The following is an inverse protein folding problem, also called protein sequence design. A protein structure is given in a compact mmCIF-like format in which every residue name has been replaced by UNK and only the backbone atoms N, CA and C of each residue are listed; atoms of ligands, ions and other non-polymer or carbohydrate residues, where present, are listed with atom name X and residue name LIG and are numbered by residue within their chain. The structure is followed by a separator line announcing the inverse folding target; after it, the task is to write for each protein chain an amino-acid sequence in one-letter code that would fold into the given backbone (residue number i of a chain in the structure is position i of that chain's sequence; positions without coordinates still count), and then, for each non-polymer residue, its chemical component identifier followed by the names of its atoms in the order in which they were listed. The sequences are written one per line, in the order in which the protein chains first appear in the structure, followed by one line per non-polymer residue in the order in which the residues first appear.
data_IF_226837328273
#
_entry.id   IF_226837328273
#
_cell.length_a   1.000
_cell.length_b   1.000
_cell.length_c   1.000
_cell.angle_alpha   90.00
_cell.angle_beta   90.00
_cell.angle_gamma   90.00
#
_symmetry.space_group_name_H-M   'P 1'
#
loop_
_entity.id
_entity.type
_entity.pdbx_description
1 polymer ?
#
# COMPACT_ATOMS: atom_id res chain seq x y z
N UNK A 1 -16.61 -7.40 2.08
CA UNK A 1 -15.09 -7.10 1.22
C UNK A 1 -15.07 -8.79 1.04
N UNK A 2 -14.68 -9.01 -0.36
CA UNK A 2 -14.30 -10.15 -0.92
C UNK A 2 -13.01 -10.09 -1.91
N UNK A 3 -12.77 -11.22 -2.12
CA UNK A 3 -11.16 -11.58 -2.48
C UNK A 3 -11.53 -12.87 -3.31
N UNK A 4 -10.30 -12.73 -4.09
CA UNK A 4 -10.18 -14.43 -4.76
C UNK A 4 -8.38 -14.90 -4.31
N UNK A 5 -8.82 -16.19 -4.71
CA UNK A 5 -7.10 -16.65 -4.48
C UNK A 5 -6.28 -16.00 -5.86
N UNK A 6 -5.14 -15.02 -5.58
CA UNK A 6 -3.98 -14.61 -6.68
C UNK A 6 -4.28 -12.99 -6.50
N UNK A 7 -5.36 -12.64 -5.75
CA UNK A 7 -5.42 -11.32 -5.75
C UNK A 7 -4.94 -10.40 -4.17
N UNK A 8 -4.76 -9.42 -4.32
CA UNK A 8 -3.82 -8.74 -3.56
C UNK A 8 -4.55 -7.77 -2.23
N UNK A 9 -4.01 -8.02 -0.71
CA UNK A 9 -4.79 -7.60 0.40
C UNK A 9 -3.81 -6.38 0.72
N UNK A 10 -4.03 -5.32 0.66
CA UNK A 10 -3.68 -3.85 1.11
C UNK A 10 -3.85 -3.64 2.30
N UNK A 11 -3.26 -3.64 3.57
CA UNK A 11 -3.69 -3.09 4.65
C UNK A 11 -3.32 -1.61 5.09
N UNK A 12 -3.77 -0.57 5.02
CA UNK A 12 -3.30 0.67 5.41
C UNK A 12 -3.09 1.01 7.25
N UNK A 13 -1.56 1.48 7.40
CA UNK A 13 -1.66 1.40 8.24
C UNK A 13 -2.35 2.45 9.20
N UNK A 14 -2.42 2.09 10.64
CA UNK A 14 -3.62 2.49 11.31
C UNK A 14 -3.35 4.17 11.71
N UNK A 15 -1.66 4.33 11.99
CA UNK A 15 -1.41 5.55 12.46
C UNK A 15 -0.20 6.16 11.88
N UNK A 16 -0.09 7.25 11.75
CA UNK A 16 1.56 7.52 11.36
C UNK A 16 2.74 7.50 11.45
N UNK A 17 3.40 6.80 10.90
CA UNK A 17 3.96 5.77 10.76
C UNK A 17 4.03 4.57 10.55
N UNK A 18 2.54 3.79 10.62
CA UNK A 18 2.72 2.15 10.12
C UNK A 18 2.57 2.07 8.81
N UNK A 19 3.90 1.72 8.19
CA UNK A 19 4.10 0.96 6.91
C UNK A 19 2.93 0.52 5.79
N UNK A 20 2.35 0.87 5.68
CA UNK A 20 1.17 0.54 4.30
C UNK A 20 1.65 -1.50 4.15
N UNK A 21 1.15 -2.13 4.56
CA UNK A 21 1.46 -3.48 4.21
C UNK A 21 0.74 -4.27 3.18
N UNK A 22 1.20 -4.86 2.29
CA UNK A 22 0.79 -5.16 0.96
C UNK A 22 1.08 -6.90 0.64
N UNK A 23 0.43 -7.85 0.79
CA UNK A 23 0.10 -8.85 0.41
C UNK A 23 -0.52 -9.85 -0.65
N UNK A 24 0.14 -11.10 -1.16
CA UNK A 24 -0.85 -11.84 -1.90
C UNK A 24 -2.11 -12.67 -1.30
N UNK A 25 -2.88 -12.73 -1.83
CA UNK A 25 -4.15 -13.81 -1.07
C UNK A 25 -3.47 -14.92 -1.42
N UNK A 26 -3.31 -15.82 -0.95
CA UNK A 26 -2.83 -17.14 -1.49
C UNK A 26 -4.22 -18.30 -1.44
N UNK A 27 -4.73 -18.11 -0.10
CA UNK A 27 -6.17 -18.91 -0.46
C UNK A 27 -7.19 -17.82 0.54
N UNK A 28 -8.38 -17.91 -0.26
CA UNK A 28 -9.96 -17.52 0.55
C UNK A 28 -10.62 -18.83 1.33
N UNK A 29 -10.87 -18.48 2.91
CA UNK A 29 -11.29 -19.42 3.55
C UNK A 29 -12.81 -19.40 4.22
N UNK A 30 -13.21 -18.26 3.56
CA UNK A 30 -14.30 -17.71 3.98
C UNK A 30 -15.45 -17.46 2.79
N UNK A 31 -16.38 -18.32 2.95
CA UNK A 31 -17.70 -18.70 1.77
C UNK A 31 -17.73 -17.25 0.81
N UNK A 32 -17.57 -17.78 -0.02
CA UNK A 32 -18.25 -16.50 -1.61
C UNK A 32 -16.85 -15.19 -1.57
N UNK A 33 -15.69 -15.85 -0.59
CA UNK A 33 -14.63 -15.21 -1.05
C UNK A 33 -14.21 -14.37 0.09
N UNK A 34 -14.99 -14.19 1.12
CA UNK A 34 -15.15 -13.60 2.36
C UNK A 34 -13.76 -13.43 3.70
N UNK A 35 -13.36 -13.48 4.50
CA UNK A 35 -12.63 -13.35 5.39
C UNK A 35 -12.71 -14.62 5.83
N UNK A 36 -11.64 -15.75 6.65
CA UNK A 36 -10.20 -15.32 6.64
C UNK A 36 -9.78 -15.67 5.13
N UNK A 37 -8.19 -14.64 5.10
CA UNK A 37 -7.47 -14.84 4.07
C UNK A 37 -6.31 -15.43 4.90
N UNK A 38 -5.46 -16.29 3.98
CA UNK A 38 -4.41 -16.72 3.87
C UNK A 38 -3.37 -15.86 3.18
N UNK A 39 -2.91 -14.88 3.45
CA UNK A 39 -1.71 -13.78 2.66
C UNK A 39 -0.45 -14.04 2.69
N UNK A 40 0.16 -13.96 1.77
CA UNK A 40 1.77 -14.21 2.01
C UNK A 40 2.39 -12.53 2.05
N UNK A 41 2.85 -12.31 2.98
CA UNK A 41 3.42 -10.70 3.02
C UNK A 41 4.29 -10.51 2.47
N UNK A 42 4.19 -9.57 1.27
CA UNK A 42 5.64 -8.77 0.58
C UNK A 42 7.06 -8.70 1.59
N UNK A 43 6.79 -7.37 1.86
CA UNK A 43 7.76 -7.34 3.01
C UNK A 43 8.44 -8.13 4.19
N UNK A 44 8.05 -9.50 4.88
CA UNK A 44 8.28 -10.03 5.03
C UNK A 44 8.44 -11.98 4.52
N UNK A 45 8.04 -12.30 3.93
CA UNK A 45 7.82 -13.05 3.05
C UNK A 45 6.55 -14.44 3.65
N UNK A 46 6.11 -13.75 4.99
CA UNK A 46 5.76 -14.45 5.97
C UNK A 46 4.25 -14.74 5.49
N UNK A 47 3.51 -15.90 5.58
CA UNK A 47 2.35 -16.65 5.68
C UNK A 47 1.35 -16.35 6.24
N UNK A 48 0.19 -15.33 6.68
CA UNK A 48 -0.46 -15.32 7.96
C UNK A 48 -2.12 -15.24 7.63
N UNK A 49 -2.84 -16.06 8.16
CA UNK A 49 -4.37 -16.22 8.09
C UNK A 49 -4.60 -15.06 8.87
N UNK A 50 -5.46 -14.33 8.07
CA UNK A 50 -5.79 -12.23 8.61
C UNK A 50 -7.10 -12.74 8.52
N UNK A 51 -7.77 -11.97 9.24
CA UNK A 51 -9.40 -11.09 9.17
C UNK A 51 -9.25 -9.20 9.15
N UNK A 52 -8.82 -9.44 7.45
CA UNK A 52 -9.43 -7.70 7.45
C UNK A 52 -9.98 -6.74 8.08
N UNK A 53 -9.58 -5.77 8.69
CA UNK A 53 -10.44 -4.47 9.31
C UNK A 53 -10.61 -3.39 8.35
N UNK A 54 -11.55 -2.81 8.50
CA UNK A 54 -12.34 -1.41 7.36
C UNK A 54 -10.96 -0.68 7.26
N UNK A 55 -9.97 -1.08 7.73
CA UNK A 55 -8.37 -0.06 7.25
C UNK A 55 -8.16 -0.87 5.71
N UNK A 56 -8.57 -2.25 5.46
CA UNK A 56 -8.26 -2.89 4.45
C UNK A 56 -8.78 -2.93 2.71
N UNK A 57 -8.02 -3.24 2.13
CA UNK A 57 -8.74 -3.43 1.33
C UNK A 57 -8.64 -4.11 -0.47
N UNK A 58 -8.85 -4.86 -1.38
CA UNK A 58 -8.45 -5.95 -2.13
C UNK A 58 -8.69 -5.35 -3.64
N UNK A 59 -7.01 -5.85 -3.66
CA UNK A 59 -7.04 -5.01 -5.12
C UNK A 59 -6.54 -6.69 -6.28
N UNK A 60 -7.00 -6.68 -7.32
CA UNK A 60 -7.08 -7.48 -8.32
C UNK A 60 -5.50 -7.18 -9.00
N UNK A 61 -4.54 -8.50 -9.89
CA UNK A 61 -3.49 -7.83 -10.17
C UNK A 61 -3.57 -7.07 -11.20
N UNK A 62 -4.74 -7.01 -11.82
CA UNK A 62 -4.75 -6.00 -12.90
C UNK A 62 -4.75 -4.61 -12.26
N UNK A 63 -5.74 -4.60 -11.40
CA UNK A 63 -5.94 -3.12 -10.81
C UNK A 63 -4.24 -2.61 -9.96
N UNK A 64 -3.34 -4.09 -9.51
CA UNK A 64 -2.29 -3.22 -8.98
C UNK A 64 -1.09 -3.35 -9.69
N UNK A 65 -1.53 -3.77 -11.37
CA UNK A 65 -0.20 -3.28 -12.31
C UNK A 65 -0.97 -1.64 -13.17
N UNK A 66 -2.28 -1.82 -12.84
CA UNK A 66 -2.03 -0.13 -13.37
C UNK A 66 -1.88 0.51 -11.66
N UNK A 67 -2.58 0.37 -10.71
CA UNK A 67 -1.88 1.17 -9.69
C UNK A 67 -0.40 1.73 -9.33
N UNK A 68 0.57 0.17 -10.35
CA UNK A 68 1.84 0.51 -9.88
C UNK A 68 2.62 1.64 -10.92
N UNK A 69 1.76 1.45 -12.35
CA UNK A 69 1.61 2.63 -12.94
C UNK A 69 1.70 4.10 -13.00
N UNK A 70 0.53 4.26 -12.26
CA UNK A 70 0.47 5.41 -11.69
C UNK A 70 0.94 5.57 -10.79
N UNK A 71 1.07 4.92 -9.45
CA UNK A 71 2.03 5.41 -8.57
C UNK A 71 3.75 5.94 -8.95
N UNK A 72 3.87 5.58 -10.01
CA UNK A 72 5.18 5.42 -10.84
C UNK A 72 5.24 6.68 -11.23
N UNK A 73 4.41 7.06 -11.89
CA UNK A 73 4.23 8.46 -12.81
C UNK A 73 3.88 9.42 -11.66
N UNK A 74 3.37 9.07 -10.58
CA UNK A 74 3.28 10.24 -9.18
C UNK A 74 4.13 10.45 -8.58
N UNK A 75 5.07 9.13 -8.62
CA UNK A 75 6.75 9.86 -7.96
C UNK A 75 7.10 10.39 -8.62
N UNK A 76 7.32 10.66 -10.01
CA UNK A 76 7.65 11.47 -11.04
C UNK A 76 7.39 12.37 -10.71
N UNK A 77 6.30 13.37 -10.33
CA UNK A 77 5.83 14.49 -10.37
C UNK A 77 6.14 15.14 -9.10
N UNK A 78 6.26 14.42 -7.81
CA UNK A 78 6.21 15.15 -6.71
C UNK A 78 8.22 15.66 -6.10
N UNK A 79 8.75 15.10 -7.37
CA UNK A 79 10.50 15.48 -6.63
C UNK A 79 11.31 16.81 -7.55
N UNK A 80 9.82 17.58 -8.02
CA UNK A 80 10.47 18.96 -7.93
C UNK A 80 9.57 19.83 -6.83
N UNK A 81 10.01 20.25 -5.99
CA UNK A 81 10.44 21.45 -5.13
C UNK A 81 11.61 21.89 -5.24
N UNK A 82 11.72 22.67 -5.65
CA UNK A 82 13.14 23.25 -5.82
C UNK A 82 13.04 24.42 -4.38
N UNK A 83 13.23 23.87 -3.29
CA UNK A 83 13.23 24.01 -2.28
C UNK A 83 14.48 25.08 -2.19
N UNK A 84 13.91 26.70 -2.65
CA UNK A 84 14.90 27.38 -2.12
C UNK A 84 14.77 28.26 -1.11
N UNK A 85 15.70 27.72 -0.33
CA UNK A 85 16.02 27.55 0.96
C UNK A 85 17.04 29.63 0.49
N UNK A 86 16.03 30.72 0.47
CA UNK A 86 16.15 31.60 0.55
C UNK A 86 17.12 32.21 2.08
N UNK A 87 19.09 31.82 1.83
CA UNK A 87 19.67 32.49 3.21
C UNK A 87 19.75 34.05 3.21
N UNK A 88 19.24 34.35 4.02
CA UNK A 88 19.87 35.53 4.78
C UNK A 88 19.80 36.53 4.45
N UNK A 89 19.09 37.64 4.35
CA UNK A 89 19.46 39.07 5.14
C UNK A 89 20.88 38.74 6.28
N UNK A 90 21.80 39.30 6.12
CA UNK A 90 22.73 40.58 6.79
C UNK A 90 23.44 40.65 6.11
N UNK A 91 23.74 42.59 6.24
CA UNK A 91 24.30 43.02 5.22
C UNK A 91 24.67 44.81 5.24
N UNK A 92 24.35 45.01 6.67
CA UNK A 92 24.41 46.61 7.08
C UNK A 92 25.67 47.16 7.10
N UNK A 93 26.24 47.92 6.14
CA UNK A 93 27.03 48.97 6.47
C UNK A 93 27.34 49.92 5.15
#
# INVERSE_FOLDING_TARGET
MHAKQGDWLVVEGRSIGDMVRRGRIDEVHGPDGTPPFLVHWSDTGHRTLIFPGSDSYVLSADELRAQEEVAMERFSSIQHTPTAHSTDDTGRS
#
